data_IF_133547938035
#
_entry.id   IF_133547938035
#
_cell.length_a   1.000
_cell.length_b   1.000
_cell.length_c   1.000
_cell.angle_alpha   90.00
_cell.angle_beta   90.00
_cell.angle_gamma   90.00
#
_symmetry.space_group_name_H-M   'P 1'
#
loop_
_entity.id
_entity.type
_entity.pdbx_description
1 polymer ?
#
# COMPACT_ATOMS: atom_id res chain seq x y z
N UNK A 1 -11.91 32.89 -15.86
CA UNK A 1 -9.72 32.25 -16.16
C UNK A 1 -9.54 32.41 -14.88
N UNK A 2 -9.41 33.19 -13.72
CA UNK A 2 -8.87 32.89 -12.44
C UNK A 2 -9.81 31.64 -11.39
N UNK A 3 -11.03 31.30 -11.67
CA UNK A 3 -11.27 29.98 -11.37
C UNK A 3 -10.50 28.83 -11.95
N UNK A 4 -10.47 28.84 -13.02
CA UNK A 4 -10.03 27.92 -14.28
C UNK A 4 -8.96 27.62 -13.92
N UNK A 5 -8.05 28.58 -13.21
CA UNK A 5 -6.56 28.35 -13.02
C UNK A 5 -6.67 27.51 -11.54
N UNK A 6 -7.26 28.10 -10.61
CA UNK A 6 -7.21 27.64 -9.41
C UNK A 6 -7.90 26.35 -9.41
N UNK A 7 -8.75 25.75 -10.32
CA UNK A 7 -8.79 24.18 -10.40
C UNK A 7 -7.94 23.23 -11.26
N UNK A 8 -7.14 23.84 -11.92
CA UNK A 8 -5.91 23.09 -12.50
C UNK A 8 -4.93 22.94 -11.79
N UNK A 9 -4.49 24.00 -10.34
CA UNK A 9 -3.39 24.15 -10.00
C UNK A 9 -4.22 22.90 -8.67
N UNK A 10 -4.91 23.23 -8.35
CA UNK A 10 -5.93 21.93 -7.53
C UNK A 10 -5.45 20.56 -7.97
N UNK A 11 -5.92 20.09 -8.94
CA UNK A 11 -5.60 18.97 -9.87
C UNK A 11 -4.43 18.75 -10.13
N UNK A 12 -3.14 19.44 -9.99
CA UNK A 12 -1.77 19.77 -10.44
C UNK A 12 -1.36 18.66 -9.34
N UNK A 13 -1.80 19.77 -7.92
CA UNK A 13 -1.30 18.78 -6.84
C UNK A 13 -1.90 17.58 -6.12
N UNK A 14 -3.11 17.99 -6.46
CA UNK A 14 -3.48 16.22 -6.00
C UNK A 14 -2.78 15.29 -6.62
N UNK A 15 -2.39 15.05 -7.98
CA UNK A 15 -1.78 14.61 -8.67
C UNK A 15 -0.48 14.26 -8.39
N UNK A 16 0.14 15.29 -7.74
CA UNK A 16 1.30 14.94 -6.95
C UNK A 16 1.46 14.09 -5.80
N UNK A 17 0.73 14.38 -4.98
CA UNK A 17 0.30 13.90 -3.80
C UNK A 17 0.16 12.17 -4.27
N UNK A 18 -0.86 12.14 -5.28
CA UNK A 18 -0.81 10.49 -5.16
C UNK A 18 -0.17 9.96 -5.76
N UNK A 19 0.82 10.74 -6.70
CA UNK A 19 2.02 10.57 -7.14
C UNK A 19 3.44 9.50 -6.29
N UNK A 20 2.89 10.30 -4.95
CA UNK A 20 4.43 10.52 -3.87
C UNK A 20 3.89 9.48 -2.13
N UNK A 21 2.52 8.90 -2.54
CA UNK A 21 2.37 8.06 -1.11
C UNK A 21 1.35 6.80 -1.58
N UNK A 22 1.52 5.59 -1.20
CA UNK A 22 1.15 4.35 -0.94
C UNK A 22 0.39 4.34 0.34
N UNK A 23 -0.72 3.64 0.35
CA UNK A 23 -1.91 2.75 0.98
C UNK A 23 -1.38 1.29 1.23
N UNK A 24 -0.60 1.17 2.30
CA UNK A 24 -0.01 -0.41 2.19
C UNK A 24 -0.92 -0.63 3.51
N UNK A 25 -1.91 -1.78 3.20
CA UNK A 25 -2.65 -2.56 3.66
C UNK A 25 -2.17 -4.04 4.09
N UNK A 26 -1.78 -4.72 5.68
CA UNK A 26 -0.75 -5.72 5.84
C UNK A 26 -2.18 -6.67 6.47
N UNK A 27 -2.26 -7.44 5.93
CA UNK A 27 -3.38 -8.42 6.63
C UNK A 27 -3.05 -9.50 7.61
N UNK A 28 -4.25 -10.02 8.75
CA UNK A 28 -3.75 -10.59 9.38
C UNK A 28 -3.29 -11.61 9.69
N UNK A 29 -1.88 -11.62 10.03
CA UNK A 29 -0.72 -12.73 9.76
C UNK A 29 -0.60 -13.27 11.49
N UNK A 30 0.18 -14.54 11.38
CA UNK A 30 0.46 -15.02 12.42
C UNK A 30 1.21 -13.89 13.71
N UNK A 31 2.18 -13.46 12.89
CA UNK A 31 3.20 -12.58 13.74
C UNK A 31 2.30 -10.86 14.33
N UNK A 32 1.53 -10.99 12.99
CA UNK A 32 0.44 -9.66 13.56
C UNK A 32 -0.87 -9.58 13.48
N UNK A 33 -1.69 -10.44 14.56
CA UNK A 33 -3.16 -10.76 14.40
C UNK A 33 -4.25 -9.74 14.28
N UNK A 34 -3.97 -8.85 14.71
CA UNK A 34 -4.87 -7.54 14.21
C UNK A 34 -4.99 -7.20 12.63
N UNK A 35 -3.52 -7.51 11.94
CA UNK A 35 -3.36 -6.95 10.75
C UNK A 35 -3.19 -5.03 10.76
N UNK A 36 -2.82 -4.43 10.08
CA UNK A 36 -2.19 -2.80 10.31
C UNK A 36 -2.56 -2.37 8.64
N UNK A 37 -2.89 -0.70 8.16
CA UNK A 37 -2.72 -0.24 7.41
C UNK A 37 -2.00 0.97 7.64
N UNK A 38 -0.72 0.78 6.77
CA UNK A 38 0.27 2.02 6.99
C UNK A 38 -0.16 2.91 5.69
N UNK A 39 -0.18 4.41 6.35
CA UNK A 39 0.44 4.89 4.71
C UNK A 39 2.05 6.11 4.78
N UNK A 40 2.48 5.47 3.72
CA UNK A 40 3.36 5.73 3.38
C UNK A 40 4.12 6.47 2.60
N UNK A 41 5.21 7.16 2.57
CA UNK A 41 6.37 7.68 1.07
C UNK A 41 6.12 6.19 -0.31
N UNK A 42 5.76 6.49 -1.06
CA UNK A 42 5.88 5.52 -2.42
C UNK A 42 6.89 4.92 -2.62
N UNK A 43 7.43 3.37 -2.60
CA UNK A 43 8.45 2.76 -3.01
C UNK A 43 7.91 2.64 -4.64
N UNK A 44 9.35 2.82 -5.21
CA UNK A 44 9.37 2.20 -6.73
C UNK A 44 8.55 0.84 -6.92
N UNK A 45 8.62 -0.12 -6.21
CA UNK A 45 7.66 -1.19 -6.45
C UNK A 45 6.30 -1.21 -6.20
N UNK A 46 5.68 0.07 -5.70
CA UNK A 46 4.16 -0.31 -4.54
C UNK A 46 3.64 0.65 -5.26
N UNK A 47 1.90 0.19 -5.76
CA UNK A 47 1.04 0.83 -6.03
C UNK A 47 0.08 1.85 -5.24
N UNK A 48 -0.67 2.49 -5.65
CA UNK A 48 -1.40 3.59 -4.32
C UNK A 48 -1.87 2.67 -3.56
N UNK A 49 -2.71 1.53 -3.44
CA UNK A 49 -3.09 1.15 -2.67
C UNK A 49 -2.45 -0.59 -3.17
N UNK A 50 -1.37 -0.98 -1.74
CA UNK A 50 -0.84 -2.11 -2.01
C UNK A 50 -0.80 -3.14 -0.54
N UNK A 51 -0.41 -4.03 -0.86
CA UNK A 51 -0.09 -4.87 0.54
C UNK A 51 0.99 -5.92 0.17
N UNK A 52 1.61 -6.70 1.17
CA UNK A 52 2.57 -7.57 0.91
C UNK A 52 2.31 -8.84 -0.13
N UNK A 53 0.75 -9.47 0.40
CA UNK A 53 0.69 -10.19 -0.65
C UNK A 53 0.33 -9.95 -1.87
N UNK A 54 0.20 -8.79 -2.49
CA UNK A 54 -0.25 -8.17 -3.91
C UNK A 54 1.13 -7.85 -4.22
N UNK A 55 2.25 -7.55 -3.82
CA UNK A 55 3.83 -7.55 -3.84
C UNK A 55 4.20 -8.96 -4.13
N UNK A 56 4.03 -9.73 -3.24
CA UNK A 56 4.81 -11.09 -3.32
C UNK A 56 3.82 -11.77 -4.37
N UNK A 57 2.55 -11.69 -4.92
CA UNK A 57 1.98 -12.52 -6.28
C UNK A 57 3.00 -11.30 -7.46
N UNK A 58 2.78 -10.35 -7.52
CA UNK A 58 3.44 -9.44 -8.71
C UNK A 58 4.59 -9.78 -8.95
N UNK A 59 5.58 -9.96 -7.93
CA UNK A 59 6.86 -10.19 -7.91
C UNK A 59 7.44 -12.05 -8.44
N UNK A 60 6.81 -12.57 -7.76
CA UNK A 60 7.28 -14.33 -7.65
C UNK A 60 5.87 -14.72 -8.11
N UNK A 61 4.76 -14.50 -8.59
CA UNK A 61 3.54 -15.60 -9.33
C UNK A 61 3.15 -16.10 -7.95
N UNK A 62 3.46 -15.96 -6.59
CA UNK A 62 2.58 -16.86 -5.42
C UNK A 62 2.79 -15.84 -4.30
N UNK A 63 2.03 -16.28 -3.15
CA UNK A 63 2.49 -15.43 -1.91
C UNK A 63 2.84 -16.95 -0.65
N UNK A 64 4.29 -16.48 -0.34
CA UNK A 64 4.67 -17.00 0.53
C UNK A 64 4.91 -15.98 2.36
N UNK A 65 5.18 -17.37 3.16
CA UNK A 65 5.76 -16.46 4.54
C UNK A 65 7.21 -15.66 4.48
N UNK A 66 7.75 -16.24 3.52
CA UNK A 66 9.22 -15.76 3.48
C UNK A 66 8.65 -14.42 2.97
N UNK A 67 8.53 -14.49 1.20
CA UNK A 67 8.04 -13.43 0.84
C UNK A 67 7.27 -11.72 1.68
N UNK A 68 6.27 -12.44 2.45
CA UNK A 68 5.35 -11.72 3.30
C UNK A 68 6.74 -10.66 3.81
N UNK A 69 7.48 -11.40 4.87
CA UNK A 69 8.86 -11.35 5.63
C UNK A 69 9.47 -9.96 4.76
N UNK A 70 9.76 -10.71 3.37
CA UNK A 70 10.78 -9.70 3.11
C UNK A 70 10.51 -8.75 2.51
N UNK A 71 8.91 -8.68 1.97
CA UNK A 71 8.45 -7.44 1.45
C UNK A 71 8.31 -6.55 2.79
N UNK A 72 7.82 -6.98 4.07
CA UNK A 72 7.47 -6.12 5.50
C UNK A 72 8.92 -5.35 5.47
N UNK A 73 9.66 -6.70 5.78
CA UNK A 73 11.39 -5.78 5.90
C UNK A 73 11.46 -4.82 4.85
N UNK A 74 11.56 -5.03 3.78
CA UNK A 74 11.95 -3.98 2.88
C UNK A 74 10.95 -2.75 3.11
N UNK A 75 9.97 -2.64 3.25
CA UNK A 75 8.79 -1.81 3.78
C UNK A 75 9.60 -0.98 4.63
N UNK A 76 9.41 -1.28 5.77
CA UNK A 76 10.14 -0.94 7.46
C UNK A 76 11.59 -0.09 7.04
N UNK A 77 12.18 -0.67 6.13
CA UNK A 77 14.12 -0.02 5.75
C UNK A 77 14.07 0.56 4.97
N UNK A 78 13.00 0.88 3.82
CA UNK A 78 13.20 2.18 2.74
C UNK A 78 12.86 3.08 2.76
N UNK A 79 11.25 3.22 3.77
CA UNK A 79 10.17 4.12 3.37
C UNK A 79 10.16 4.85 4.84
N UNK A 80 9.11 5.81 5.30
CA UNK A 80 8.69 6.50 6.09
C UNK A 80 7.24 6.11 6.26
N UNK A 81 6.93 5.37 7.33
CA UNK A 81 5.59 5.79 7.47
C UNK A 81 4.97 6.78 7.99
N UNK A 82 4.14 7.29 7.84
CA UNK A 82 3.24 8.78 7.71
C UNK A 82 2.51 8.22 8.80
N UNK A 83 1.51 7.53 9.05
CA UNK A 83 0.42 7.09 9.94
C UNK A 83 0.32 5.82 9.83
N UNK A 84 -0.26 5.06 10.96
CA UNK A 84 -0.32 3.67 10.68
C UNK A 84 -2.39 4.08 11.16
N UNK A 85 -3.38 3.10 10.73
CA UNK A 85 -4.62 3.32 10.72
C UNK A 85 -4.88 1.03 11.40
N UNK A 86 -6.23 1.17 11.51
CA UNK A 86 -6.59 -0.21 12.14
C UNK A 86 -6.73 -0.77 10.45
N UNK A 87 -6.61 -2.17 10.18
CA UNK A 87 -6.58 -3.17 9.21
C UNK A 87 -8.03 -2.98 8.50
N UNK A 88 -8.20 -2.94 7.02
CA UNK A 88 -9.08 -2.30 6.42
C UNK A 88 -9.24 -3.58 5.05
N UNK A 89 -10.04 -4.41 5.68
CA UNK A 89 -10.39 -5.64 4.65
C UNK A 89 -10.48 -4.96 3.32
N UNK A 90 -11.68 -3.91 3.07
CA UNK A 90 -11.97 -3.58 1.64
C UNK A 90 -10.47 -3.01 0.87
N UNK A 91 -10.02 -2.51 1.59
CA UNK A 91 -7.83 -2.39 0.92
C UNK A 91 -7.57 -3.05 0.72
N UNK A 92 -7.37 -3.97 1.22
CA UNK A 92 -6.76 -5.22 0.68
C UNK A 92 -7.23 -5.82 -0.38
N UNK A 93 -8.64 -6.12 -0.12
CA UNK A 93 -9.27 -6.80 -1.83
C UNK A 93 -8.83 -6.05 -2.71
N UNK A 94 -9.06 -4.59 -2.43
CA UNK A 94 -8.32 -3.95 -3.80
C UNK A 94 -6.87 -4.38 -4.13
N UNK A 95 -6.05 -4.48 -3.01
CA UNK A 95 -4.85 -4.45 -3.55
C UNK A 95 -4.57 -5.65 -4.19
N UNK A 96 -5.05 -7.34 -3.77
CA UNK A 96 -5.06 -7.94 -4.48
C UNK A 96 -5.86 -8.39 -5.60
N UNK A 97 -6.64 -7.57 -5.79
CA UNK A 97 -7.28 -7.77 -7.05
C UNK A 97 -8.56 -8.75 -6.80
N UNK A 98 -8.80 -8.30 -5.50
CA UNK A 98 -10.27 -9.43 -4.88
C UNK A 98 -9.69 -10.93 -4.42
N UNK A 99 -8.60 -10.75 -4.49
CA UNK A 99 -7.82 -12.51 -3.91
C UNK A 99 -7.64 -12.32 -2.67
N UNK A 100 -7.75 -13.50 -1.84
CA UNK A 100 -7.53 -13.65 -0.57
C UNK A 100 -6.82 -14.52 -0.42
N UNK A 101 -5.45 -14.29 0.48
CA UNK A 101 -4.10 -15.67 0.70
C UNK A 101 -4.35 -15.71 1.73
N UNK A 102 -4.66 -17.27 2.48
CA UNK A 102 -4.49 -17.98 3.89
C UNK A 102 -3.28 -17.34 4.43
N UNK A 103 -3.27 -17.70 5.45
CA UNK A 103 -2.08 -17.30 6.57
C UNK A 103 -0.85 -17.94 6.28
#
# INVERSE_FOLDING_TARGET
MRKFAWACVIFVVVGIIYSQITVFVVPPIGALPEGRTAIMLRLNKTNFIDSPDAMCERIQGGVSLLCRGMIMGAVVKNTTILLRLPYMDGLYLVSTGGKRYDR
#
